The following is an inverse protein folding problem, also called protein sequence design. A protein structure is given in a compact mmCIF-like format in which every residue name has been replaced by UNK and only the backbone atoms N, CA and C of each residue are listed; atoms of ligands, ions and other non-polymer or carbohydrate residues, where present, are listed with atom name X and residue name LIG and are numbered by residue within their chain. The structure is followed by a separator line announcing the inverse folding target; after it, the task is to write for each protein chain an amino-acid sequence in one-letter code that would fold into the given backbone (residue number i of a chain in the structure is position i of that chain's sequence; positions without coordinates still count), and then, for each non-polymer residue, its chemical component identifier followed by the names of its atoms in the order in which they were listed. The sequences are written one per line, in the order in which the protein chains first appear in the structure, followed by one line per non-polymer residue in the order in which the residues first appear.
data_IF_940575248716
#
_entry.id   IF_940575248716
#
_cell.length_a   1.000
_cell.length_b   1.000
_cell.length_c   1.000
_cell.angle_alpha   90.00
_cell.angle_beta   90.00
_cell.angle_gamma   90.00
#
_symmetry.space_group_name_H-M   'P 1'
#
loop_
_entity.id
_entity.type
_entity.pdbx_description
1 polymer ?
#
# COMPACT_ATOMS: atom_id res chain seq x y z
N UNK A 1 -7.66 -9.42 -23.90
CA UNK A 1 -9.01 -9.83 -23.09
C UNK A 1 -8.90 -10.32 -21.49
N UNK A 2 -8.21 -11.01 -21.47
CA UNK A 2 -7.50 -11.97 -20.61
C UNK A 2 -6.26 -11.85 -19.64
N UNK A 3 -5.34 -10.41 -19.39
CA UNK A 3 -4.45 -10.11 -18.73
C UNK A 3 -4.18 -9.63 -17.13
N UNK A 4 -5.58 -9.33 -16.61
CA UNK A 4 -5.75 -8.72 -14.74
C UNK A 4 -5.27 -9.20 -13.93
N UNK A 5 -4.69 -10.79 -14.29
CA UNK A 5 -3.84 -11.25 -12.58
C UNK A 5 -2.44 -11.19 -13.05
N UNK A 6 -1.80 -9.81 -13.54
CA UNK A 6 -0.45 -9.62 -12.90
C UNK A 6 -0.39 -9.10 -11.39
N UNK A 7 0.98 -9.91 -11.12
CA UNK A 7 1.27 -9.43 -9.83
C UNK A 7 1.24 -7.79 -9.58
N UNK A 8 1.63 -6.82 -10.46
CA UNK A 8 1.46 -5.34 -10.23
C UNK A 8 -0.53 -5.11 -9.92
N UNK A 9 -1.34 -5.53 -10.25
CA UNK A 9 -2.59 -5.79 -9.42
C UNK A 9 -2.85 -6.03 -8.18
N UNK A 10 -1.86 -6.92 -7.92
CA UNK A 10 -2.10 -7.18 -6.35
C UNK A 10 -1.68 -5.80 -5.65
N UNK A 11 0.02 -5.30 -5.72
CA UNK A 11 0.06 -4.35 -5.24
C UNK A 11 -0.69 -2.76 -5.68
N UNK A 12 -1.35 -2.89 -6.71
CA UNK A 12 -2.46 -1.89 -6.81
C UNK A 12 -3.09 -2.08 -6.12
N UNK A 13 -3.55 -3.09 -5.57
CA UNK A 13 -4.62 -3.42 -4.83
C UNK A 13 -4.29 -2.87 -3.27
N UNK A 14 -3.25 -3.39 -3.41
CA UNK A 14 -2.93 -3.21 -1.78
C UNK A 14 -2.89 -1.53 -1.60
N UNK A 15 -2.00 -0.86 -2.52
CA UNK A 15 -2.37 0.45 -2.26
C UNK A 15 -3.80 1.49 -2.42
N UNK A 16 -4.25 0.55 -2.80
CA UNK A 16 -5.67 0.94 -2.95
C UNK A 16 -6.60 0.94 -1.67
N UNK A 17 -6.45 -0.27 -1.10
CA UNK A 17 -6.80 -0.31 0.37
C UNK A 17 -6.15 0.27 1.33
N UNK A 18 -4.83 0.64 1.06
CA UNK A 18 -4.03 1.64 2.09
C UNK A 18 -4.57 3.08 1.77
N UNK A 19 -4.98 3.30 0.66
CA UNK A 19 -5.48 4.88 0.64
C UNK A 19 -6.71 4.97 0.79
N UNK A 20 -7.49 3.93 0.99
CA UNK A 20 -8.69 3.97 1.66
C UNK A 20 -9.28 4.13 2.51
N UNK A 21 -8.63 3.33 2.84
CA UNK A 21 -7.86 3.52 4.84
C UNK A 21 -7.38 5.16 5.21
N UNK A 22 -6.22 5.47 4.24
CA UNK A 22 -5.78 6.92 4.80
C UNK A 22 -6.89 7.83 4.57
N UNK A 23 -7.86 8.06 3.32
CA UNK A 23 -8.74 8.55 2.28
C UNK A 23 -9.81 8.24 4.29
N UNK A 24 -10.09 7.71 4.63
CA UNK A 24 -11.24 7.42 5.59
C UNK A 24 -10.59 7.80 6.99
N UNK A 25 -9.18 7.98 7.03
CA UNK A 25 -8.94 8.90 8.21
C UNK A 25 -9.04 10.51 8.13
N UNK A 26 -8.96 10.91 6.56
CA UNK A 26 -8.78 12.73 6.53
C UNK A 26 -9.95 13.57 6.96
N UNK A 27 -11.15 12.78 7.10
CA UNK A 27 -12.43 13.53 7.40
C UNK A 27 -12.13 13.61 9.49
N UNK A 28 -10.91 13.03 9.87
CA UNK A 28 -11.05 12.63 11.55
C UNK A 28 -9.70 14.16 11.80
N UNK A 29 -8.52 13.93 10.68
CA UNK A 29 -7.82 14.73 10.99
C UNK A 29 -8.07 16.05 10.62
N UNK A 30 -9.54 16.36 9.74
CA UNK A 30 -9.87 17.80 9.39
C UNK A 30 -10.57 18.62 10.53
N UNK A 31 -11.33 17.15 11.35
CA UNK A 31 -11.79 17.60 12.72
C UNK A 31 -11.15 18.03 13.34
N UNK A 32 -9.43 17.65 13.81
CA UNK A 32 -8.46 17.67 14.37
C UNK A 32 -8.10 19.29 13.86
N UNK A 33 -7.34 19.64 12.85
CA UNK A 33 -7.02 20.82 12.35
C UNK A 33 -8.38 21.84 12.21
N UNK A 34 -9.86 21.92 12.53
CA UNK A 34 -10.51 22.75 13.03
C UNK A 34 -10.90 22.87 14.04
N UNK A 35 -11.02 21.98 15.36
CA UNK A 35 -11.11 21.99 16.77
C UNK A 35 -9.76 22.33 17.56
N UNK A 36 -8.80 22.52 16.76
CA UNK A 36 -7.32 22.98 17.19
C UNK A 36 -7.11 21.60 18.59
N UNK A 37 -7.91 20.59 18.46
CA UNK A 37 -8.01 19.74 20.13
C UNK A 37 -8.49 18.19 19.24
N UNK A 38 -8.02 17.02 20.05
CA UNK A 38 -8.14 15.85 19.39
C UNK A 38 -9.55 15.39 20.10
N UNK A 39 -10.83 15.40 19.79
CA UNK A 39 -12.02 15.07 20.71
C UNK A 39 -12.23 13.34 20.59
N UNK A 40 -11.65 12.42 19.36
CA UNK A 40 -11.74 11.57 19.54
C UNK A 40 -11.28 10.33 20.64
N UNK A 41 -10.30 10.77 21.62
CA UNK A 41 -9.78 10.01 22.27
C UNK A 41 -8.40 9.31 22.15
N UNK A 42 -7.49 8.71 22.77
CA UNK A 42 -6.16 8.34 22.15
C UNK A 42 -5.71 7.30 21.26
N UNK A 43 -7.10 6.60 21.11
CA UNK A 43 -6.74 5.13 20.29
C UNK A 43 -7.56 5.99 19.03
N UNK A 44 -8.31 6.47 18.98
CA UNK A 44 -8.11 6.92 17.13
C UNK A 44 -6.95 7.97 16.65
N UNK A 45 -6.14 8.62 17.44
CA UNK A 45 -4.95 8.90 17.21
C UNK A 45 -4.32 7.70 16.99
N UNK A 46 -3.89 7.13 17.84
CA UNK A 46 -2.89 6.19 17.53
C UNK A 46 -3.22 5.42 16.71
N UNK A 47 -4.66 4.45 15.85
CA UNK A 47 -4.54 4.17 14.50
C UNK A 47 -4.41 5.21 13.99
N UNK A 48 -5.01 6.40 13.62
CA UNK A 48 -4.84 7.45 12.29
C UNK A 48 -3.48 7.79 12.19
N UNK A 49 -2.00 7.60 13.26
CA UNK A 49 -0.76 8.16 12.85
C UNK A 49 -0.58 6.89 12.60
N UNK A 50 -0.82 5.19 13.58
CA UNK A 50 -0.30 4.13 12.28
C UNK A 50 -0.61 3.91 10.90
N UNK A 51 -1.75 3.91 10.99
CA UNK A 51 -2.14 4.21 9.33
C UNK A 51 -1.66 4.93 8.21
N UNK A 52 -1.27 6.13 8.66
CA UNK A 52 -0.10 6.94 7.91
C UNK A 52 1.00 6.44 7.60
N UNK A 53 1.49 6.17 8.04
CA UNK A 53 2.70 5.05 8.75
C UNK A 53 3.04 3.91 7.72
N UNK A 54 2.12 3.45 7.69
CA UNK A 54 1.80 2.16 7.06
C UNK A 54 1.32 2.65 5.39
N UNK A 55 0.61 3.79 5.42
CA UNK A 55 0.58 3.75 3.71
C UNK A 55 1.83 4.80 3.57
N UNK A 56 2.68 5.15 4.32
CA UNK A 56 4.20 5.78 4.00
C UNK A 56 4.85 4.56 3.42
N UNK A 57 5.21 3.77 4.12
CA UNK A 57 5.51 2.12 3.85
C UNK A 57 5.11 1.47 2.84
N UNK A 58 3.37 1.33 2.81
CA UNK A 58 3.20 0.33 1.67
C UNK A 58 3.81 1.24 0.28
N UNK A 59 3.59 2.70 0.11
CA UNK A 59 3.62 3.26 -1.20
C UNK A 59 5.00 3.49 -1.57
N UNK A 60 6.24 3.07 -0.74
CA UNK A 60 7.25 3.14 -0.71
C UNK A 60 7.40 1.81 -1.36
N UNK A 61 7.54 0.64 -0.62
CA UNK A 61 7.38 -0.90 -1.02
C UNK A 61 6.61 -0.67 -2.70
N UNK A 62 5.78 -0.37 -2.69
CA UNK A 62 4.86 -0.42 -4.23
C UNK A 62 5.45 0.22 -5.24
N UNK A 63 6.14 1.28 -5.11
CA UNK A 63 7.32 1.78 -5.72
C UNK A 63 8.77 1.05 -5.71
N UNK A 64 8.85 0.71 -4.84
CA UNK A 64 10.17 -0.22 -5.09
C UNK A 64 10.03 -1.08 -5.90
N UNK A 65 8.80 -1.89 -5.63
CA UNK A 65 8.51 -3.53 -6.55
C UNK A 65 8.33 -3.28 -7.65
N UNK A 66 7.41 -1.77 -8.78
CA UNK A 66 7.21 -1.32 -9.21
C UNK A 66 8.48 -0.86 -10.15
N UNK A 67 9.34 -0.16 -9.60
CA UNK A 67 10.99 -0.43 -10.14
C UNK A 67 11.70 -1.59 -10.67
N UNK A 68 11.74 -2.13 -9.96
CA UNK A 68 12.25 -3.74 -9.95
C UNK A 68 11.59 -4.33 -10.78
N UNK A 69 10.27 -4.44 -11.03
CA UNK A 69 9.45 -4.87 -12.17
C UNK A 69 10.06 -4.57 -13.37
N UNK A 70 9.79 -2.99 -13.33
CA UNK A 70 10.55 -2.58 -14.71
C UNK A 70 11.98 -2.77 -14.86
N UNK A 71 12.88 -2.72 -14.14
CA UNK A 71 14.10 -3.48 -14.28
C UNK A 71 14.19 -4.71 -14.82
N UNK A 72 13.58 -5.55 -14.40
CA UNK A 72 13.63 -6.97 -14.65
C UNK A 72 12.78 -6.94 -16.09
N UNK A 73 11.80 -6.68 -16.31
CA UNK A 73 10.99 -6.69 -17.80
C UNK A 73 11.96 -6.32 -18.65
N UNK A 74 12.92 -5.05 -18.61
CA UNK A 74 14.14 -4.66 -19.19
C UNK A 74 15.21 -5.35 -19.71
N UNK A 75 15.65 -5.63 -18.27
CA UNK A 75 17.55 -6.57 -18.42
C UNK A 75 16.59 -8.06 -18.20
N UNK A 76 15.88 -8.50 -17.93
CA UNK A 76 15.68 -9.78 -17.75
C UNK A 76 14.36 -10.52 -18.64
N UNK A 77 13.70 -10.36 -19.66
CA UNK A 77 12.44 -10.53 -20.13
C UNK A 77 12.12 -12.10 -19.72
N UNK A 78 12.71 -12.89 -19.64
CA UNK A 78 12.07 -14.65 -19.53
C UNK A 78 12.17 -14.83 -17.73
N UNK A 79 13.16 -14.07 -16.98
CA UNK A 79 13.16 -14.21 -15.76
C UNK A 79 11.51 -13.73 -14.86
N UNK A 80 11.56 -12.25 -15.72
CA UNK A 80 10.18 -11.68 -15.53
C UNK A 80 8.77 -12.68 -15.26
N UNK A 81 8.87 -13.61 -16.01
CA UNK A 81 7.62 -14.21 -16.06
C UNK A 81 7.48 -15.13 -14.41
N UNK A 82 8.92 -15.36 -14.23
CA UNK A 82 8.54 -16.46 -13.11
C UNK A 82 8.92 -15.64 -11.73
N UNK A 83 9.17 -14.51 -11.63
CA UNK A 83 9.11 -13.83 -10.04
C UNK A 83 8.03 -12.92 -10.18
N UNK A 84 6.72 -13.23 -11.24
CA UNK A 84 5.71 -12.36 -11.02
C UNK A 84 4.68 -13.51 -10.43
N UNK A 85 5.26 -14.11 -9.54
CA UNK A 85 4.29 -14.86 -8.88
C UNK A 85 3.14 -14.82 -7.77
N UNK A 86 1.91 -14.44 -8.10
CA UNK A 86 0.77 -13.99 -6.64
C UNK A 86 1.27 -14.83 -5.59
N UNK A 87 1.97 -15.57 -5.34
CA UNK A 87 2.24 -16.10 -3.60
C UNK A 87 3.68 -14.92 -3.18
N UNK A 88 4.40 -14.16 -4.11
CA UNK A 88 4.95 -13.42 -3.50
C UNK A 88 4.43 -12.20 -2.94
N UNK A 89 3.60 -11.64 -4.01
CA UNK A 89 2.56 -11.04 -4.05
C UNK A 89 1.79 -10.84 -1.60
N UNK A 90 1.32 -11.76 -2.05
CA UNK A 90 0.51 -12.41 -1.11
C UNK A 90 1.25 -12.26 0.26
N UNK A 91 2.79 -12.86 0.04
CA UNK A 91 3.90 -12.59 1.39
C UNK A 91 3.71 -11.26 2.04
N UNK A 92 4.04 -10.35 0.62
CA UNK A 92 4.62 -8.67 0.84
C UNK A 92 3.76 -8.30 1.46
N UNK A 93 2.00 -7.82 1.02
CA UNK A 93 0.89 -7.85 1.56
C UNK A 93 0.21 -8.40 3.43
N UNK A 94 0.86 -9.60 3.46
CA UNK A 94 1.09 -10.66 5.08
C UNK A 94 2.09 -9.57 5.52
N UNK A 95 3.45 -9.63 5.46
CA UNK A 95 4.59 -8.65 5.78
C UNK A 95 4.13 -7.16 6.03
N UNK A 96 3.25 -6.94 4.80
CA UNK A 96 2.80 -5.18 5.33
C UNK A 96 1.98 -4.94 5.99
N UNK A 97 0.52 -6.04 6.61
CA UNK A 97 -0.20 -6.06 7.51
C UNK A 97 0.31 -6.48 8.89
N UNK A 98 1.62 -7.34 8.72
CA UNK A 98 2.11 -7.32 9.77
C UNK A 98 3.02 -6.16 10.76
#
# INVERSE_FOLDING_TARGET
YTKMKTATNIYIFNLALADALATSTLPFQSVNYLMGTWPFGTILCKIVISIDYYNMFTSIFTLCTMSVDRYIAVCHPVKALDFRTPRNAKTVNVCNWI
#
